data_IF_384010282256
#
_entry.id   IF_384010282256
#
_cell.length_a   1.000
_cell.length_b   1.000
_cell.length_c   1.000
_cell.angle_alpha   90.00
_cell.angle_beta   90.00
_cell.angle_gamma   90.00
#
_symmetry.space_group_name_H-M   'P 1'
#
loop_
_entity.id
_entity.type
_entity.pdbx_description
1 polymer ?
#
# COMPACT_ATOMS: atom_id res chain seq x y z
N UNK A 1 12.01 -3.99 8.35
CA UNK A 1 10.91 -2.53 7.91
C UNK A 1 11.29 -1.49 7.09
N UNK A 2 10.45 -1.22 5.94
CA UNK A 2 10.70 0.19 5.51
C UNK A 2 10.92 1.13 6.27
N UNK A 3 11.38 2.23 6.42
CA UNK A 3 11.48 3.60 6.54
C UNK A 3 11.12 4.86 5.96
N UNK A 4 9.72 5.41 6.06
CA UNK A 4 9.57 6.40 4.97
C UNK A 4 10.56 7.61 5.37
N UNK A 5 10.88 8.35 4.14
CA UNK A 5 11.53 10.14 4.55
C UNK A 5 11.04 10.87 5.64
N UNK A 6 11.82 11.33 6.07
CA UNK A 6 10.49 12.17 7.55
C UNK A 6 10.39 13.25 5.91
N UNK A 7 8.89 14.10 6.95
CA UNK A 7 8.28 15.06 5.85
C UNK A 7 8.98 16.54 6.56
N UNK A 8 8.86 17.13 5.60
CA UNK A 8 9.88 18.67 5.82
C UNK A 8 9.38 19.09 7.11
N UNK A 9 9.79 19.96 7.70
CA UNK A 9 9.64 20.75 8.80
C UNK A 9 9.16 22.25 8.62
N UNK A 10 8.16 23.14 9.10
CA UNK A 10 7.28 24.18 8.57
C UNK A 10 6.57 24.28 6.96
N UNK A 11 6.32 23.00 6.83
CA UNK A 11 4.45 22.82 6.13
C UNK A 11 3.36 23.32 6.94
N UNK A 12 2.74 24.38 6.05
CA UNK A 12 1.10 24.50 6.45
C UNK A 12 0.28 22.79 6.57
N UNK A 13 -0.50 23.07 7.60
CA UNK A 13 -0.81 22.10 8.25
C UNK A 13 -1.38 21.26 7.47
N UNK A 14 -2.19 21.73 6.30
CA UNK A 14 -3.23 21.06 5.51
C UNK A 14 -2.05 20.06 4.51
N UNK A 15 -0.97 21.22 4.02
CA UNK A 15 0.39 20.49 3.04
C UNK A 15 0.80 18.75 3.44
N UNK A 16 1.01 19.34 5.36
CA UNK A 16 1.78 18.19 6.37
C UNK A 16 0.53 17.15 6.23
N UNK A 17 -0.61 16.83 6.71
CA UNK A 17 -1.94 16.11 6.18
C UNK A 17 -1.68 15.56 5.11
N UNK A 18 -1.40 16.37 3.92
CA UNK A 18 -2.03 15.70 2.92
C UNK A 18 -0.41 14.51 2.67
N UNK A 19 0.42 14.83 2.62
CA UNK A 19 1.86 14.20 2.60
C UNK A 19 1.74 12.82 3.43
N UNK A 20 1.55 13.23 4.69
CA UNK A 20 1.26 11.98 5.54
C UNK A 20 0.57 10.95 5.27
N UNK A 21 -0.57 11.39 4.50
CA UNK A 21 -1.64 10.22 4.19
C UNK A 21 -0.71 9.97 2.85
N UNK A 22 -0.57 10.67 2.20
CA UNK A 22 -0.07 10.27 0.56
C UNK A 22 0.97 9.16 0.87
N UNK A 23 2.08 9.24 1.64
CA UNK A 23 3.64 8.93 2.12
C UNK A 23 3.22 6.99 2.64
N UNK A 24 2.09 7.32 3.21
CA UNK A 24 1.80 6.41 4.66
C UNK A 24 0.93 4.93 3.42
N UNK A 25 0.06 5.46 2.75
CA UNK A 25 -1.04 4.65 1.62
C UNK A 25 -0.19 4.33 0.71
N UNK A 26 1.02 4.79 0.00
CA UNK A 26 1.72 4.71 -1.28
C UNK A 26 2.83 3.46 -0.33
N UNK A 27 3.48 3.48 0.80
CA UNK A 27 3.84 2.54 1.94
C UNK A 27 3.09 1.36 2.09
N UNK A 28 1.95 1.62 2.15
CA UNK A 28 1.12 0.46 3.02
C UNK A 28 0.91 -0.41 1.42
N UNK A 29 0.68 0.36 0.19
CA UNK A 29 0.06 -0.02 -1.48
C UNK A 29 1.21 -1.01 -1.53
N UNK A 30 2.39 -0.61 -1.37
CA UNK A 30 4.16 -1.55 -1.78
C UNK A 30 4.10 -2.21 -0.67
N UNK A 31 3.43 -2.62 0.76
CA UNK A 31 3.88 -4.04 1.03
C UNK A 31 2.81 -5.12 0.89
N UNK A 32 1.47 -4.46 0.14
CA UNK A 32 0.50 -5.05 -0.02
C UNK A 32 0.85 -6.26 -1.21
N UNK A 33 1.45 -5.32 -2.15
CA UNK A 33 2.09 -5.92 -3.30
C UNK A 33 2.90 -6.86 -3.19
N UNK A 34 4.00 -6.70 -2.34
CA UNK A 34 5.15 -7.28 -1.63
C UNK A 34 4.17 -8.77 -1.18
N UNK A 35 3.27 -8.64 -0.55
CA UNK A 35 2.51 -10.17 0.22
C UNK A 35 1.90 -10.21 -0.71
N UNK A 36 1.21 -9.96 -2.38
CA UNK A 36 0.61 -10.33 -3.12
C UNK A 36 1.67 -11.42 -4.11
N UNK A 37 2.71 -10.63 -4.23
CA UNK A 37 3.97 -11.07 -5.18
C UNK A 37 4.27 -11.74 -5.00
N UNK A 38 5.12 -12.75 -3.53
CA UNK A 38 5.85 -13.08 -2.28
C UNK A 38 5.44 -14.63 -3.11
N UNK A 39 6.54 -15.83 -2.70
CA UNK A 39 6.74 -16.92 -3.35
C UNK A 39 5.44 -17.88 -2.81
N UNK A 40 4.94 -17.05 -1.75
CA UNK A 40 3.46 -18.17 -1.11
C UNK A 40 2.83 -17.10 -0.53
N UNK A 41 1.96 -16.12 -1.03
CA UNK A 41 0.63 -15.17 -1.11
C UNK A 41 -0.61 -15.79 -0.01
N UNK A 42 -0.90 -14.77 0.91
CA UNK A 42 -1.64 -15.40 1.67
C UNK A 42 -2.78 -15.29 1.15
N UNK A 43 -4.39 -15.48 1.62
CA UNK A 43 -5.15 -15.59 1.03
C UNK A 43 -5.44 -14.34 1.42
N UNK A 44 -6.07 -13.52 0.41
CA UNK A 44 -6.34 -12.14 0.27
C UNK A 44 -7.31 -11.67 0.97
N UNK A 45 -8.23 -11.11 1.66
CA UNK A 45 -9.61 -10.48 1.86
C UNK A 45 -10.27 -9.17 0.35
N UNK A 46 -11.30 -9.88 0.54
CA UNK A 46 -11.83 -9.38 -1.02
C UNK A 46 -11.61 -7.85 -1.12
N UNK A 47 -11.59 -6.83 -0.03
CA UNK A 47 -10.91 -5.53 -0.34
C UNK A 47 -9.25 -5.10 -0.73
N UNK A 48 -8.69 -6.25 -0.45
CA UNK A 48 -7.13 -6.17 -0.67
C UNK A 48 -7.47 -6.65 -2.25
N UNK A 49 -7.78 -7.73 -2.91
CA UNK A 49 -8.30 -8.20 -3.94
C UNK A 49 -8.74 -6.70 -4.91
N UNK A 50 -9.73 -6.08 -4.67
CA UNK A 50 -9.94 -4.66 -5.48
C UNK A 50 -8.85 -3.83 -5.68
N UNK A 51 -7.93 -3.60 -4.08
CA UNK A 51 -6.97 -2.84 -4.50
C UNK A 51 -6.31 -2.95 -5.38
N UNK A 52 -5.74 -4.61 -4.64
CA UNK A 52 -4.26 -4.85 -6.15
C UNK A 52 -4.85 -4.39 -7.78
N UNK A 53 -6.05 -4.41 -7.82
CA UNK A 53 -6.73 -4.40 -9.30
C UNK A 53 -6.77 -2.75 -9.66
N UNK A 54 -7.05 -2.14 -8.60
CA UNK A 54 -6.91 -0.79 -8.54
C UNK A 54 -5.28 -0.34 -9.36
N UNK A 55 -4.15 -0.85 -8.70
CA UNK A 55 -3.17 -0.75 -8.60
C UNK A 55 -2.56 -1.49 -9.74
N UNK A 56 -3.14 -2.39 -10.51
CA UNK A 56 -2.88 -3.09 -11.86
C UNK A 56 -2.63 -4.10 -11.35
N UNK A 57 -2.15 -4.97 -10.28
CA UNK A 57 -1.79 -5.95 -9.91
C UNK A 57 -2.50 -6.99 -10.57
N UNK A 58 -2.21 -7.97 -11.55
CA UNK A 58 -2.53 -9.78 -11.97
C UNK A 58 -3.03 -10.22 -10.43
N UNK A 59 -4.38 -10.61 -10.11
CA UNK A 59 -4.59 -11.13 -8.98
C UNK A 59 -5.51 -12.63 -9.09
N UNK A 60 -5.28 -12.85 -10.74
CA UNK A 60 -5.73 -14.24 -11.23
C UNK A 60 -5.45 -15.13 -10.35
N UNK A 61 -4.09 -15.66 -9.95
CA UNK A 61 -3.44 -16.68 -8.91
C UNK A 61 -3.74 -16.50 -7.49
N UNK A 62 -4.51 -15.24 -6.92
CA UNK A 62 -4.80 -15.54 -5.50
C UNK A 62 -5.96 -15.80 -5.35
N UNK A 63 -5.65 -16.29 -3.91
CA UNK A 63 -7.05 -16.63 -3.07
C UNK A 63 -7.41 -15.67 -2.48
N UNK A 64 -8.94 -15.73 -2.47
CA UNK A 64 -9.43 -14.98 -1.03
C UNK A 64 -9.84 -15.33 0.22
N UNK A 65 -9.60 -14.99 1.09
CA UNK A 65 -9.72 -14.83 2.61
C UNK A 65 -11.24 -15.79 2.82
#
# INVERSE_FOLDING_TARGET
>A
GRFLPPIPAGLPREEFRERLIAETEAACDALLVEAATGPNPPPMPETAMTRLKELGIDTSGLQTR
#
